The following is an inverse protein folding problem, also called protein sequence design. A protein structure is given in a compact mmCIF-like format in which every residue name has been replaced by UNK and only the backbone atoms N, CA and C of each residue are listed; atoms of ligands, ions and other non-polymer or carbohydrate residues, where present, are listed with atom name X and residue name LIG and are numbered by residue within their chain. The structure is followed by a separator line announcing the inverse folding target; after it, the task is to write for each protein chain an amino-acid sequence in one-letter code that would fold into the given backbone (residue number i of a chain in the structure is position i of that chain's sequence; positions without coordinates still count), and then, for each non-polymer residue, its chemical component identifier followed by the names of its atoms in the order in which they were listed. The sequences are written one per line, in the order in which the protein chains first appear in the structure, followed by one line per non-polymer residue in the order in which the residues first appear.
data_IF_304069268479
#
_entry.id   IF_304069268479
#
_cell.length_a   1.000
_cell.length_b   1.000
_cell.length_c   1.000
_cell.angle_alpha   90.00
_cell.angle_beta   90.00
_cell.angle_gamma   90.00
#
_symmetry.space_group_name_H-M   'P 1'
#
loop_
_entity.id
_entity.type
_entity.pdbx_description
1 polymer ?
#
# COMPACT_ATOMS: atom_id res chain seq x y z
N UNK A 1 32.80 -13.51 -30.84
CA UNK A 1 31.08 -12.65 -31.35
C UNK A 1 29.56 -13.85 -30.88
N UNK A 2 30.03 -14.58 -30.33
CA UNK A 2 29.07 -15.71 -29.99
C UNK A 2 28.59 -15.55 -28.53
N UNK A 3 29.56 -15.85 -27.82
CA UNK A 3 29.41 -15.60 -26.46
C UNK A 3 28.45 -14.49 -25.51
N UNK A 4 29.24 -12.93 -26.45
CA UNK A 4 27.95 -11.60 -26.18
C UNK A 4 26.90 -11.71 -26.44
N UNK A 5 26.24 -12.51 -27.16
CA UNK A 5 24.76 -12.38 -27.89
C UNK A 5 24.30 -13.44 -27.14
N UNK A 6 24.68 -14.22 -26.13
CA UNK A 6 24.08 -15.30 -25.44
C UNK A 6 23.78 -14.75 -23.96
N UNK A 7 24.61 -13.95 -23.24
CA UNK A 7 24.47 -13.32 -21.89
C UNK A 7 23.68 -12.04 -22.69
N UNK A 8 23.12 -11.14 -23.46
CA UNK A 8 22.35 -10.10 -23.78
C UNK A 8 21.12 -11.15 -23.85
N UNK A 9 21.35 -12.44 -24.44
CA UNK A 9 19.64 -12.84 -24.63
C UNK A 9 19.27 -13.67 -23.34
N UNK A 10 20.22 -13.65 -22.20
CA UNK A 10 20.01 -14.01 -20.77
C UNK A 10 19.55 -13.14 -20.39
N UNK A 11 19.71 -12.00 -20.05
CA UNK A 11 19.58 -10.55 -20.07
C UNK A 11 18.18 -10.14 -20.16
N UNK A 12 17.54 -10.51 -21.05
CA UNK A 12 16.00 -10.21 -21.65
C UNK A 12 15.09 -11.53 -21.25
N UNK A 13 15.15 -12.23 -20.43
CA UNK A 13 14.55 -13.23 -20.22
C UNK A 13 14.38 -13.34 -18.35
N UNK A 14 14.66 -12.08 -17.82
CA UNK A 14 14.63 -11.45 -16.53
C UNK A 14 13.19 -11.23 -16.78
N UNK A 15 12.21 -11.62 -16.07
CA UNK A 15 10.81 -10.70 -16.35
C UNK A 15 10.90 -10.00 -14.99
N UNK A 16 10.78 -8.23 -15.29
CA UNK A 16 10.22 -7.28 -14.00
C UNK A 16 8.99 -7.77 -12.90
N UNK A 17 9.68 -8.90 -12.87
CA UNK A 17 8.48 -9.50 -11.35
C UNK A 17 8.86 -8.41 -10.52
N UNK A 18 8.43 -6.94 -10.45
CA UNK A 18 8.56 -6.47 -9.31
C UNK A 18 6.91 -6.37 -8.80
N UNK A 19 6.52 -7.37 -8.33
CA UNK A 19 5.73 -7.90 -7.38
C UNK A 19 5.64 -5.96 -6.83
N UNK A 20 4.28 -5.84 -6.91
CA UNK A 20 4.50 -4.33 -5.41
C UNK A 20 4.51 -5.22 -3.90
N UNK A 21 5.29 -4.50 -3.41
CA UNK A 21 5.93 -4.98 -2.26
C UNK A 21 4.99 -4.76 -0.94
N UNK A 22 5.13 -5.58 -0.04
CA UNK A 22 3.62 -5.03 0.91
C UNK A 22 4.67 -3.63 1.61
N UNK A 23 3.47 -2.92 1.83
CA UNK A 23 4.31 -1.39 2.32
C UNK A 23 3.93 -1.57 4.23
N UNK A 24 5.34 -1.66 4.67
CA UNK A 24 5.72 -1.64 5.74
C UNK A 24 5.44 0.16 6.63
N UNK A 25 5.19 0.04 7.36
CA UNK A 25 5.26 1.51 8.33
C UNK A 25 5.97 1.06 9.91
N UNK A 26 6.94 1.45 9.92
CA UNK A 26 7.92 1.15 11.40
C UNK A 26 8.26 -0.68 11.72
N UNK A 27 8.27 -1.13 10.54
CA UNK A 27 8.89 -2.67 10.02
C UNK A 27 9.54 -2.68 9.32
N UNK A 28 10.70 -3.37 9.20
CA UNK A 28 11.62 -3.76 7.42
C UNK A 28 10.95 -5.39 7.56
N UNK A 29 10.10 -5.85 8.03
CA UNK A 29 9.65 -7.47 7.74
C UNK A 29 8.15 -7.31 8.03
N UNK A 30 7.64 -6.96 7.14
CA UNK A 30 5.61 -6.58 7.16
C UNK A 30 5.23 -8.11 7.58
N UNK A 31 4.31 -8.25 7.94
CA UNK A 31 3.98 -9.69 7.80
C UNK A 31 2.77 -10.41 6.45
N UNK A 32 3.69 -11.33 5.66
CA UNK A 32 3.52 -11.50 4.37
C UNK A 32 1.53 -11.70 3.53
N UNK A 33 0.53 -11.85 4.78
CA UNK A 33 -0.84 -11.72 4.73
C UNK A 33 -0.88 -10.32 4.54
N UNK A 34 -0.72 -9.11 5.09
CA UNK A 34 -0.63 -7.83 4.71
C UNK A 34 -0.52 -7.02 4.15
N UNK A 35 -1.04 -6.23 3.30
CA UNK A 35 -1.11 -5.12 2.09
C UNK A 35 -0.32 -3.99 2.99
N UNK A 36 -0.99 -3.80 3.84
CA UNK A 36 -0.09 -2.03 4.93
C UNK A 36 0.17 -3.23 6.29
N UNK A 37 1.35 -2.89 6.86
CA UNK A 37 1.31 -3.73 8.00
C UNK A 37 2.25 -2.46 9.04
N UNK A 38 1.84 -2.12 10.05
CA UNK A 38 2.24 -1.14 10.91
C UNK A 38 2.20 -1.42 12.24
N UNK A 39 3.54 -1.42 12.48
CA UNK A 39 4.40 -1.23 13.47
C UNK A 39 4.86 0.18 14.24
N UNK A 40 4.30 0.15 15.78
CA UNK A 40 4.51 1.30 16.49
C UNK A 40 4.26 1.01 18.11
N UNK A 41 5.29 1.61 19.05
CA UNK A 41 5.08 1.39 20.24
C UNK A 41 4.35 2.29 21.12
N UNK A 42 5.02 4.08 19.95
CA UNK A 42 4.29 5.45 20.73
C UNK A 42 3.79 6.16 20.25
N UNK A 43 2.80 5.68 18.69
CA UNK A 43 2.00 6.12 17.60
C UNK A 43 0.64 5.17 17.45
N UNK A 44 -0.27 5.51 16.29
CA UNK A 44 -1.03 4.82 15.50
C UNK A 44 -1.62 5.26 14.56
N UNK A 45 -2.28 5.12 13.54
CA UNK A 45 -2.94 4.80 12.17
C UNK A 45 -3.84 6.28 12.52
N UNK A 46 -3.86 7.54 11.71
CA UNK A 46 -4.84 8.77 11.62
C UNK A 46 -5.20 8.18 10.18
N UNK A 47 -6.55 7.97 9.96
CA UNK A 47 -7.09 7.63 9.10
C UNK A 47 -7.59 9.24 8.46
N UNK A 48 -8.37 9.24 7.03
CA UNK A 48 -9.03 11.01 7.10
C UNK A 48 -9.77 10.93 7.58
N UNK A 49 -10.09 12.39 8.52
CA UNK A 49 -10.62 12.98 9.36
C UNK A 49 -11.60 13.91 8.65
N UNK A 50 -13.06 13.61 8.88
CA UNK A 50 -13.55 15.14 7.89
C UNK A 50 -15.17 15.37 9.16
N UNK A 51 -16.07 16.34 8.82
CA UNK A 51 -17.10 16.32 9.26
C UNK A 51 -18.16 15.29 8.37
N UNK A 52 -19.44 15.30 9.21
CA UNK A 52 -20.61 14.71 8.87
C UNK A 52 -21.04 15.02 7.27
N UNK A 53 -21.16 16.97 6.54
CA UNK A 53 -21.47 16.94 5.79
C UNK A 53 -19.96 16.55 4.83
N UNK A 54 -18.88 16.45 5.16
CA UNK A 54 -18.10 15.99 4.21
C UNK A 54 -18.40 14.96 3.95
N UNK A 55 -18.33 13.60 4.91
CA UNK A 55 -18.45 12.09 4.97
C UNK A 55 -19.59 11.73 4.07
N UNK A 56 -20.91 12.66 4.10
CA UNK A 56 -22.04 12.59 3.42
C UNK A 56 -21.80 13.26 1.66
N UNK A 57 -20.93 13.65 1.48
CA UNK A 57 -20.74 14.04 0.32
C UNK A 57 -19.68 13.07 -1.03
N UNK A 58 -19.09 12.27 -0.15
CA UNK A 58 -18.51 10.89 -0.83
C UNK A 58 -19.09 9.76 -1.59
N UNK A 59 -19.55 10.57 -2.78
CA UNK A 59 -20.30 9.48 -4.01
C UNK A 59 -19.69 8.54 -3.48
N UNK A 60 -20.26 7.33 -3.36
CA UNK A 60 -20.58 5.64 -4.32
C UNK A 60 -18.83 5.47 -3.19
N UNK A 61 -18.84 5.29 -1.86
CA UNK A 61 -17.96 5.27 -0.78
C UNK A 61 -17.29 3.09 -1.60
N UNK A 62 -16.73 2.87 -1.48
CA UNK A 62 -16.20 1.54 -1.37
C UNK A 62 -16.53 0.93 -0.52
N UNK A 63 -16.83 -0.21 -0.39
CA UNK A 63 -17.45 -1.40 0.71
C UNK A 63 -16.02 -0.97 2.15
N UNK A 64 -16.19 -1.34 3.12
CA UNK A 64 -14.85 -0.46 4.23
C UNK A 64 -13.97 0.29 4.03
N UNK A 65 -14.99 1.39 3.41
CA UNK A 65 -13.70 2.76 3.66
C UNK A 65 -13.78 3.32 5.16
N UNK A 66 -12.96 3.47 5.60
CA UNK A 66 -12.73 4.11 6.54
C UNK A 66 -12.41 5.57 6.98
N UNK A 67 -12.72 6.70 7.80
CA UNK A 67 -13.19 7.79 8.14
C UNK A 67 -13.46 7.80 9.31
N UNK A 68 -12.62 8.92 10.05
CA UNK A 68 -13.23 9.28 11.69
C UNK A 68 -13.90 10.59 11.47
N UNK A 69 -15.32 10.33 11.67
CA UNK A 69 -15.79 12.07 11.81
C UNK A 69 -15.64 12.97 13.17
N UNK A 70 -15.75 14.07 12.51
CA UNK A 70 -15.17 14.83 13.63
C UNK A 70 -16.17 15.95 13.89
N UNK A 71 -17.30 16.01 13.42
CA UNK A 71 -18.54 16.37 14.44
C UNK A 71 -19.68 15.55 14.12
N UNK A 72 -21.35 16.09 14.49
CA UNK A 72 -22.39 15.59 14.14
C UNK A 72 -23.41 15.44 15.49
N UNK A 73 -24.69 15.38 15.74
CA UNK A 73 -24.79 15.53 17.24
C UNK A 73 -25.26 14.13 17.85
#
# INVERSE_FOLDING_TARGET
MHSIKLKFLLALIIPFALNAQNVGVGTSSPDNSAKLDISATDGGLLIPRMTEVQRDAIASPATGLMIFQTDGS
#
